data_IF_333048784479
#
_entry.id   IF_333048784479
#
_cell.length_a   1.000
_cell.length_b   1.000
_cell.length_c   1.000
_cell.angle_alpha   90.00
_cell.angle_beta   90.00
_cell.angle_gamma   90.00
#
_symmetry.space_group_name_H-M   'P 1'
#
loop_
_entity.id
_entity.type
_entity.pdbx_description
1 polymer ?
#
# COMPACT_ATOMS: atom_id res chain seq x y z
N UNK A 1 -25.21 18.18 0.55
CA UNK A 1 -24.63 17.11 1.21
C UNK A 1 -26.01 16.05 1.43
N UNK A 2 -26.24 14.85 1.15
CA UNK A 2 -27.34 14.21 1.44
C UNK A 2 -27.30 13.42 2.96
N UNK A 3 -28.25 14.07 3.76
CA UNK A 3 -28.29 13.58 5.24
C UNK A 3 -28.60 12.22 5.24
N UNK A 4 -28.01 11.48 6.25
CA UNK A 4 -28.49 9.96 6.37
C UNK A 4 -29.05 10.26 7.62
N UNK A 5 -30.06 9.37 8.17
CA UNK A 5 -30.38 8.93 9.53
C UNK A 5 -29.91 7.91 10.27
N UNK A 6 -29.77 8.24 11.58
CA UNK A 6 -29.36 7.28 12.71
C UNK A 6 -29.61 5.70 12.21
N UNK A 7 -30.96 5.57 11.55
CA UNK A 7 -31.47 4.42 11.48
C UNK A 7 -30.69 3.86 10.70
N UNK A 8 -30.46 4.31 9.26
CA UNK A 8 -30.19 3.99 7.98
C UNK A 8 -28.85 3.81 8.03
N UNK A 9 -28.08 4.46 8.81
CA UNK A 9 -26.44 4.47 9.18
C UNK A 9 -26.17 3.36 10.26
N UNK A 10 -27.13 2.97 11.76
CA UNK A 10 -26.75 1.75 12.10
C UNK A 10 -26.80 0.53 11.35
N UNK A 11 -28.27 0.95 10.32
CA UNK A 11 -28.44 -0.56 9.41
C UNK A 11 -26.96 -0.71 8.22
N UNK A 12 -26.68 -0.06 8.16
CA UNK A 12 -25.73 -0.07 7.02
C UNK A 12 -24.09 -0.68 7.68
N UNK A 13 -24.04 -0.22 8.76
CA UNK A 13 -23.13 -0.54 9.68
C UNK A 13 -23.41 -2.10 10.55
N UNK A 14 -24.72 -2.50 10.35
CA UNK A 14 -24.80 -3.69 11.07
C UNK A 14 -24.67 -3.66 12.74
N UNK A 15 -25.27 -2.69 13.09
CA UNK A 15 -24.95 -1.79 14.40
C UNK A 15 -26.11 -1.91 15.28
N UNK A 16 -25.94 -1.39 16.37
CA UNK A 16 -27.41 -1.53 17.33
C UNK A 16 -27.44 0.15 17.87
N UNK A 17 -28.52 0.67 17.52
CA UNK A 17 -28.79 1.92 17.56
C UNK A 17 -30.10 2.31 19.03
N UNK A 18 -29.48 3.42 19.79
CA UNK A 18 -30.83 3.60 20.73
C UNK A 18 -31.45 5.11 20.58
N UNK A 19 -32.22 5.61 21.22
CA UNK A 19 -32.50 6.81 21.46
C UNK A 19 -33.23 7.31 20.02
N UNK A 20 -33.26 8.44 19.85
CA UNK A 20 -34.34 9.03 18.60
C UNK A 20 -33.47 8.63 17.30
N UNK A 21 -33.58 7.80 16.74
CA UNK A 21 -33.20 7.11 15.49
C UNK A 21 -33.47 7.70 14.07
N UNK A 22 -34.05 8.60 14.21
CA UNK A 22 -35.29 9.64 13.10
C UNK A 22 -33.92 10.90 12.90
N UNK A 23 -32.73 11.22 13.85
CA UNK A 23 -32.02 12.15 13.87
C UNK A 23 -30.80 12.11 12.35
N UNK A 24 -31.18 13.38 11.86
CA UNK A 24 -30.23 13.29 10.51
C UNK A 24 -29.24 13.33 10.58
N UNK A 25 -28.04 12.69 9.98
CA UNK A 25 -26.78 13.32 10.31
C UNK A 25 -26.40 13.41 8.43
N UNK A 26 -25.05 14.91 8.60
CA UNK A 26 -24.49 15.20 7.43
C UNK A 26 -23.34 15.15 7.24
N UNK A 27 -22.71 14.30 8.33
CA UNK A 27 -21.22 14.18 8.59
C UNK A 27 -21.23 13.19 9.67
N UNK A 28 -19.48 13.52 10.19
CA UNK A 28 -18.81 12.63 11.08
C UNK A 28 -17.88 13.98 11.50
N UNK A 29 -17.80 13.40 12.35
CA UNK A 29 -16.15 14.68 13.30
C UNK A 29 -15.58 13.44 14.41
N UNK A 30 -14.67 14.55 14.76
CA UNK A 30 -13.89 13.66 16.65
C UNK A 30 -15.08 14.77 17.87
N UNK A 31 -15.20 14.05 18.38
CA UNK A 31 -15.99 14.45 19.60
C UNK A 31 -16.06 16.11 20.03
N UNK A 32 -14.81 16.47 20.04
CA UNK A 32 -15.10 17.95 20.45
C UNK A 32 -15.29 19.08 19.16
N UNK A 33 -15.14 18.79 18.03
CA UNK A 33 -15.43 19.48 16.75
C UNK A 33 -16.74 19.13 16.10
N UNK A 34 -17.53 17.93 17.11
CA UNK A 34 -19.02 17.65 16.64
C UNK A 34 -20.27 18.50 16.82
N UNK A 35 -20.51 18.94 15.70
CA UNK A 35 -21.75 20.37 15.88
C UNK A 35 -23.14 19.20 15.52
N UNK A 36 -24.36 19.71 16.33
CA UNK A 36 -25.42 19.84 16.36
C UNK A 36 -25.83 18.62 14.90
N UNK A 37 -25.74 18.45 13.99
CA UNK A 37 -25.98 17.59 12.55
C UNK A 37 -24.67 16.72 12.62
N UNK A 38 -23.67 16.52 13.11
CA UNK A 38 -22.62 15.95 12.75
C UNK A 38 -22.96 14.63 14.13
N UNK A 39 -22.33 13.10 13.44
CA UNK A 39 -22.21 11.95 14.25
C UNK A 39 -20.85 12.23 14.82
N UNK A 40 -20.27 12.30 16.33
CA UNK A 40 -19.38 11.93 17.33
C UNK A 40 -18.67 10.76 17.52
N UNK A 41 -17.57 10.66 16.64
CA UNK A 41 -16.59 9.39 16.68
C UNK A 41 -16.23 8.88 17.97
N UNK A 42 -16.97 8.73 18.84
CA UNK A 42 -16.02 8.35 20.17
C UNK A 42 -15.92 6.77 20.95
N UNK A 43 -15.69 6.44 19.79
CA UNK A 43 -15.22 4.75 19.83
C UNK A 43 -13.93 4.37 20.96
N UNK A 44 -13.41 5.20 21.49
CA UNK A 44 -12.33 4.80 23.27
C UNK A 44 -12.32 5.75 24.47
N UNK A 45 -12.42 5.41 24.89
CA UNK A 45 -12.34 6.32 26.70
C UNK A 45 -11.84 7.71 26.50
N UNK A 46 -10.56 7.87 25.82
CA UNK A 46 -10.21 9.48 25.89
C UNK A 46 -11.08 10.44 24.77
N UNK A 47 -11.87 9.53 24.05
CA UNK A 47 -12.73 10.51 22.92
C UNK A 47 -14.36 10.45 23.35
N UNK A 48 -14.80 9.58 24.38
CA UNK A 48 -15.63 9.51 25.23
C UNK A 48 -16.15 10.55 26.30
N UNK A 49 -14.68 10.87 26.70
CA UNK A 49 -14.06 12.04 28.17
C UNK A 49 -14.87 13.74 26.95
N UNK A 50 -14.25 13.60 25.81
CA UNK A 50 -14.22 14.95 24.98
C UNK A 50 -15.63 15.35 24.34
N UNK A 51 -16.55 14.42 24.33
CA UNK A 51 -18.15 14.23 23.61
C UNK A 51 -18.84 16.13 24.48
N UNK A 52 -18.20 15.81 25.51
CA UNK A 52 -19.06 17.53 26.38
C UNK A 52 -18.14 18.35 25.89
N UNK A 53 -17.19 18.57 25.33
CA UNK A 53 -16.45 19.79 24.71
C UNK A 53 -17.15 19.88 23.18
N UNK A 54 -17.74 19.30 22.76
CA UNK A 54 -19.19 19.46 21.26
C UNK A 54 -19.94 19.56 21.63
N UNK A 55 -20.98 19.35 20.80
CA UNK A 55 -22.16 19.71 20.68
C UNK A 55 -23.34 19.00 19.90
N UNK A 56 -22.30 17.75 19.05
CA UNK A 56 -23.20 16.63 18.89
C UNK A 56 -24.32 15.47 20.02
N UNK A 57 -25.04 15.66 19.12
CA UNK A 57 -26.46 15.03 19.41
C UNK A 57 -26.52 13.25 19.37
N UNK A 58 -26.00 12.59 18.25
CA UNK A 58 -25.41 11.91 18.30
C UNK A 58 -23.80 10.89 18.28
N UNK A 59 -23.59 10.27 18.56
CA UNK A 59 -22.35 9.40 19.09
C UNK A 59 -22.48 7.83 18.51
N UNK A 60 -21.26 7.48 17.89
CA UNK A 60 -20.93 6.25 17.41
C UNK A 60 -19.93 6.01 19.04
N UNK A 61 -20.21 4.44 19.59
CA UNK A 61 -19.82 4.17 20.93
C UNK A 61 -19.18 3.26 20.53
N UNK A 62 -18.25 2.57 21.37
CA UNK A 62 -17.99 1.41 21.74
C UNK A 62 -19.27 0.32 22.46
N UNK A 63 -19.28 -0.91 21.99
CA UNK A 63 -20.19 -1.32 23.27
C UNK A 63 -19.98 -1.35 24.67
N UNK A 64 -20.99 -1.03 25.87
CA UNK A 64 -21.33 -1.22 27.00
C UNK A 64 -20.83 0.59 27.97
N UNK A 65 -20.80 0.98 26.79
CA UNK A 65 -20.66 2.99 27.18
C UNK A 65 -21.95 3.22 27.51
N UNK A 66 -21.97 3.70 28.62
CA UNK A 66 -23.53 4.59 29.10
C UNK A 66 -24.03 6.17 28.48
N UNK A 67 -24.02 5.68 27.11
CA UNK A 67 -24.56 7.22 26.84
C UNK A 67 -25.72 8.27 27.15
N UNK A 68 -26.40 7.62 27.90
CA UNK A 68 -27.40 9.00 28.39
C UNK A 68 -27.12 9.34 29.56
N UNK A 69 -25.56 9.35 30.29
CA UNK A 69 -24.69 10.26 31.22
C UNK A 69 -24.22 11.01 30.26
N UNK A 70 -24.17 10.88 29.07
CA UNK A 70 -23.43 11.93 27.64
C UNK A 70 -24.09 12.48 27.48
N UNK A 71 -25.16 13.13 27.49
CA UNK A 71 -26.12 14.36 27.14
C UNK A 71 -26.69 14.29 25.48
N UNK A 72 -26.82 12.85 25.02
CA UNK A 72 -27.20 12.17 23.67
C UNK A 72 -28.48 11.94 23.41
N UNK A 73 -28.95 12.60 22.39
CA UNK A 73 -30.31 11.88 21.44
C UNK A 73 -30.25 10.97 21.29
N UNK A 74 -29.34 10.28 20.41
CA UNK A 74 -28.84 9.22 20.47
C UNK A 74 -27.59 8.91 20.16
N UNK A 75 -27.52 7.30 19.98
CA UNK A 75 -26.20 6.52 19.67
C UNK A 75 -26.36 5.56 19.01
N UNK A 76 -25.19 5.17 18.26
CA UNK A 76 -24.82 3.85 17.72
C UNK A 76 -23.63 2.69 18.17
N UNK A 77 -23.96 1.69 18.31
CA UNK A 77 -22.89 0.73 19.19
C UNK A 77 -22.75 -0.23 18.29
N UNK A 78 -21.01 -0.22 18.53
CA UNK A 78 -20.00 -1.04 17.56
C UNK A 78 -19.00 -2.03 18.34
N UNK A 79 -19.03 -3.37 17.59
CA UNK A 79 -17.86 -4.08 18.44
C UNK A 79 -16.42 -3.68 18.32
N UNK A 80 -16.50 -3.56 16.37
CA UNK A 80 -15.51 -3.14 16.07
C UNK A 80 -15.16 -1.92 15.31
N UNK A 81 -14.70 -0.96 16.73
CA UNK A 81 -14.51 0.24 16.34
C UNK A 81 -14.18 0.68 14.90
N UNK A 82 -12.53 0.12 14.69
CA UNK A 82 -12.14 0.48 13.13
C UNK A 82 -12.61 -0.35 11.72
N UNK A 83 -13.36 -1.03 12.15
CA UNK A 83 -14.48 -2.12 11.10
C UNK A 83 -15.08 -1.33 10.73
N UNK A 84 -15.83 -0.77 11.73
CA UNK A 84 -16.89 0.69 11.81
C UNK A 84 -16.81 1.42 11.05
N UNK A 85 -15.16 2.23 11.46
CA UNK A 85 -15.57 3.55 10.25
C UNK A 85 -15.25 3.12 8.91
N UNK A 86 -14.72 2.23 8.30
CA UNK A 86 -14.54 1.81 6.94
C UNK A 86 -16.00 1.74 6.38
N UNK A 87 -16.98 1.08 6.77
CA UNK A 87 -18.06 1.76 6.80
C UNK A 87 -19.04 2.74 7.08
N UNK A 88 -18.59 3.71 7.77
CA UNK A 88 -18.89 4.95 8.25
C UNK A 88 -18.52 5.72 6.87
N UNK A 89 -17.49 5.91 7.01
CA UNK A 89 -16.92 6.58 5.90
C UNK A 89 -17.06 6.56 4.93
N UNK A 90 -17.19 4.94 3.96
CA UNK A 90 -17.88 5.19 2.99
C UNK A 90 -19.20 5.25 2.50
N UNK A 91 -19.99 5.57 3.48
CA UNK A 91 -21.84 5.82 3.66
C UNK A 91 -21.74 7.40 3.55
N UNK A 92 -20.49 8.13 4.18
CA UNK A 92 -20.24 9.27 4.06
C UNK A 92 -19.40 9.96 3.32
N UNK A 93 -18.87 9.16 2.77
CA UNK A 93 -17.95 9.99 1.47
C UNK A 93 -19.13 10.09 0.27
N UNK A 94 -19.23 11.62 0.12
CA UNK A 94 -19.92 12.29 -0.74
C UNK A 94 -19.58 11.37 -2.03
N UNK A 95 -19.17 10.66 -2.49
CA UNK A 95 -19.03 10.13 -3.77
C UNK A 95 -18.84 11.21 -4.83
N UNK A 96 -17.83 11.71 -4.77
CA UNK A 96 -17.62 12.73 -5.78
C UNK A 96 -17.20 12.71 -7.08
N UNK A 97 -17.01 10.89 -6.68
CA UNK A 97 -16.58 10.26 -8.20
C UNK A 97 -18.33 10.03 -8.90
N UNK A 98 -19.14 9.83 -7.82
CA UNK A 98 -20.68 9.65 -8.52
C UNK A 98 -21.07 11.00 -9.61
N UNK A 99 -21.52 10.41 -10.70
CA UNK A 99 -22.09 11.64 -11.97
C UNK A 99 -22.52 10.67 -13.18
N UNK A 100 -22.76 11.25 -14.08
CA UNK A 100 -23.36 10.87 -15.35
C UNK A 100 -21.85 10.73 -16.50
N UNK A 101 -21.89 9.82 -17.02
CA UNK A 101 -21.00 9.37 -17.97
C UNK A 101 -20.68 10.84 -18.36
N UNK A 102 -19.05 11.48 -19.04
CA UNK A 102 -18.49 12.58 -19.21
C UNK A 102 -17.24 12.30 -19.90
N UNK A 103 -16.76 12.81 -21.09
CA UNK A 103 -15.45 12.96 -21.62
C UNK A 103 -15.11 14.48 -21.72
N UNK A 104 -14.08 14.54 -21.40
CA UNK A 104 -14.02 16.25 -20.98
C UNK A 104 -13.48 16.37 -22.56
N UNK A 105 -13.77 17.32 -23.37
CA UNK A 105 -13.43 18.06 -24.56
C UNK A 105 -11.94 17.99 -25.13
N UNK A 106 -10.99 18.26 -23.77
CA UNK A 106 -9.26 18.19 -23.99
C UNK A 106 -8.95 16.41 -23.87
N UNK A 107 -9.76 15.85 -23.64
CA UNK A 107 -9.29 14.62 -23.56
C UNK A 107 -9.13 14.11 -24.84
N UNK A 108 -7.42 13.17 -25.50
CA UNK A 108 -7.17 12.88 -26.34
C UNK A 108 -7.71 10.79 -26.05
N UNK A 109 -8.62 10.57 -27.24
CA UNK A 109 -8.56 9.16 -27.44
C UNK A 109 -8.39 8.55 -28.42
N UNK A 110 -7.99 7.46 -28.53
CA UNK A 110 -7.11 6.60 -30.30
C UNK A 110 -8.85 5.99 -30.58
N UNK A 111 -9.27 6.28 -31.71
CA UNK A 111 -10.42 5.83 -32.31
C UNK A 111 -10.51 4.08 -32.31
N UNK A 112 -9.47 3.42 -32.25
CA UNK A 112 -9.49 2.34 -31.57
C UNK A 112 -9.69 1.65 -30.37
N UNK A 113 -9.53 2.47 -29.65
CA UNK A 113 -10.06 2.56 -27.92
C UNK A 113 -11.20 1.88 -28.00
N UNK A 114 -11.51 1.05 -27.16
CA UNK A 114 -13.12 0.67 -26.42
C UNK A 114 -13.19 0.79 -25.15
N UNK A 115 -13.94 1.98 -25.13
CA UNK A 115 -14.54 2.63 -23.94
C UNK A 115 -15.94 1.94 -23.43
N UNK A 116 -15.93 1.40 -22.37
CA UNK A 116 -17.41 1.17 -22.50
C UNK A 116 -18.66 2.09 -21.45
N UNK A 117 -19.57 1.73 -20.88
CA UNK A 117 -20.75 2.83 -20.22
C UNK A 117 -20.35 2.64 -19.21
N UNK A 118 -20.67 4.22 -19.00
CA UNK A 118 -20.73 5.27 -17.50
C UNK A 118 -19.24 5.85 -17.19
N UNK A 119 -18.17 5.52 -18.42
CA UNK A 119 -16.63 6.20 -17.85
C UNK A 119 -17.26 7.55 -17.53
N UNK A 120 -16.20 8.43 -17.13
CA UNK A 120 -16.05 9.74 -16.63
C UNK A 120 -14.33 9.64 -17.30
N UNK A 121 -13.93 10.77 -18.07
CA UNK A 121 -12.75 10.75 -18.21
C UNK A 121 -12.65 12.56 -18.45
N UNK A 122 -11.32 12.62 -17.19
CA UNK A 122 -11.22 14.15 -17.38
C UNK A 122 -9.98 14.84 -18.19
N UNK A 123 -9.93 15.79 -17.99
CA UNK A 123 -9.56 16.86 -19.08
C UNK A 123 -7.56 16.38 -19.09
N UNK A 124 -7.15 16.59 -20.32
CA UNK A 124 -5.55 16.11 -21.02
C UNK A 124 -5.37 14.99 -20.70
N UNK A 125 -6.37 13.76 -20.50
CA UNK A 125 -5.89 12.23 -20.51
C UNK A 125 -6.19 12.14 -21.49
N UNK A 126 -5.21 11.19 -21.75
CA UNK A 126 -4.96 10.46 -22.90
C UNK A 126 -5.38 8.67 -22.62
N UNK A 127 -5.95 8.50 -23.80
CA UNK A 127 -6.39 7.10 -24.25
C UNK A 127 -5.78 6.49 -25.62
N UNK A 128 -4.62 5.83 -25.35
CA UNK A 128 -3.88 5.05 -26.74
C UNK A 128 -4.95 3.95 -27.36
N UNK A 129 -3.96 3.95 -28.69
CA UNK A 129 -4.75 2.91 -29.55
C UNK A 129 -4.74 1.69 -28.67
N UNK A 130 -5.89 0.84 -29.17
CA UNK A 130 -6.26 -0.49 -28.61
C UNK A 130 -6.43 -0.43 -27.02
N UNK A 131 -6.54 0.55 -26.32
CA UNK A 131 -6.92 0.40 -24.56
C UNK A 131 -8.06 0.12 -24.96
N UNK A 132 -8.80 -1.26 -23.87
CA UNK A 132 -9.90 -1.65 -23.25
C UNK A 132 -10.14 -1.08 -21.68
N UNK A 133 -11.24 -0.12 -21.81
CA UNK A 133 -11.23 0.39 -20.55
C UNK A 133 -13.12 -0.10 -19.96
N UNK A 134 -12.97 -0.68 -19.12
CA UNK A 134 -14.28 -0.93 -18.16
C UNK A 134 -15.11 -0.51 -17.62
N UNK A 135 -16.34 -0.37 -17.76
CA UNK A 135 -17.02 0.21 -17.44
C UNK A 135 -17.40 0.82 -15.98
N UNK A 136 -17.99 2.23 -15.75
CA UNK A 136 -17.97 2.91 -14.46
C UNK A 136 -16.88 3.79 -14.48
N UNK A 137 -15.87 3.57 -15.22
CA UNK A 137 -14.42 4.17 -14.63
C UNK A 137 -14.50 5.24 -14.72
N UNK A 138 -13.37 5.93 -13.60
CA UNK A 138 -13.16 7.38 -13.20
C UNK A 138 -11.79 7.60 -13.40
N UNK A 139 -11.77 8.22 -14.21
CA UNK A 139 -10.71 9.03 -14.47
C UNK A 139 -10.41 10.49 -14.62
N UNK A 140 -9.38 10.75 -13.38
CA UNK A 140 -9.42 11.82 -12.47
C UNK A 140 -8.43 12.83 -14.11
N UNK A 141 -7.74 13.96 -14.00
CA UNK A 141 -7.23 15.01 -14.92
C UNK A 141 -5.72 14.27 -15.57
N UNK A 142 -5.09 14.58 -16.28
CA UNK A 142 -3.70 14.20 -17.01
C UNK A 142 -3.68 12.77 -17.05
N UNK A 143 -4.55 12.22 -17.00
CA UNK A 143 -4.36 10.20 -16.82
C UNK A 143 -3.85 9.92 -18.08
N UNK A 144 -2.97 8.81 -18.18
CA UNK A 144 -2.77 8.32 -19.56
C UNK A 144 -2.96 7.01 -19.40
N UNK A 145 -3.41 6.28 -20.50
CA UNK A 145 -3.08 4.55 -20.69
C UNK A 145 -2.37 4.44 -21.68
N UNK A 146 -1.43 3.73 -21.88
CA UNK A 146 -0.52 3.29 -22.82
C UNK A 146 -1.76 2.08 -23.92
N UNK A 147 -0.93 1.99 -24.84
CA UNK A 147 -1.47 1.27 -26.15
C UNK A 147 -1.92 -0.09 -25.55
N UNK A 148 -2.56 -0.53 -26.29
CA UNK A 148 -2.98 -2.24 -25.86
C UNK A 148 -3.47 -2.24 -24.24
N UNK A 149 -2.62 -1.70 -23.59
CA UNK A 149 -3.48 -2.02 -21.89
C UNK A 149 -4.94 -2.05 -21.52
N UNK A 150 -5.20 -2.91 -20.98
CA UNK A 150 -6.57 -3.26 -20.42
C UNK A 150 -7.17 -2.82 -18.91
N UNK A 151 -7.75 -2.68 -18.77
CA UNK A 151 -8.59 -2.09 -17.54
C UNK A 151 -9.88 -2.30 -17.18
N UNK A 152 -9.96 -3.39 -16.09
CA UNK A 152 -11.62 -3.93 -16.05
C UNK A 152 -12.44 -2.76 -15.64
N UNK A 153 -13.45 -3.50 -14.95
CA UNK A 153 -14.91 -2.56 -14.50
C UNK A 153 -14.53 -1.75 -13.34
N UNK A 154 -15.39 -0.63 -12.72
CA UNK A 154 -15.11 0.33 -11.47
C UNK A 154 -14.06 0.86 -11.18
N UNK A 155 -12.85 0.84 -12.33
CA UNK A 155 -11.46 1.27 -11.92
C UNK A 155 -11.70 2.84 -11.58
N UNK A 156 -10.96 3.45 -10.21
CA UNK A 156 -10.65 4.74 -9.91
C UNK A 156 -8.93 4.99 -10.85
N UNK A 157 -9.09 5.96 -11.48
CA UNK A 157 -7.44 6.70 -11.37
C UNK A 157 -7.56 7.80 -11.00
N UNK A 158 -6.65 8.61 -10.28
CA UNK A 158 -6.68 10.32 -9.66
C UNK A 158 -5.74 11.03 -10.77
N UNK A 159 -5.38 11.94 -10.35
CA UNK A 159 -4.90 12.62 -11.22
C UNK A 159 -3.67 12.32 -11.82
N UNK A 160 -2.69 12.64 -12.98
CA UNK A 160 -1.55 12.36 -13.14
C UNK A 160 -1.51 10.73 -13.20
N UNK A 161 -2.16 9.58 -13.10
CA UNK A 161 -2.22 8.18 -13.12
C UNK A 161 -1.35 7.93 -14.51
N UNK A 162 -0.51 7.30 -14.36
CA UNK A 162 -0.07 6.54 -15.82
C UNK A 162 0.41 5.55 -15.73
N UNK A 163 -0.39 4.68 -16.83
CA UNK A 163 0.07 3.12 -16.71
C UNK A 163 0.33 2.86 -18.52
N UNK A 164 1.50 2.46 -18.34
CA UNK A 164 2.02 1.95 -19.43
C UNK A 164 1.60 0.64 -20.73
N UNK A 165 2.41 0.90 -22.05
CA UNK A 165 1.56 0.07 -22.78
C UNK A 165 1.76 -1.64 -22.62
N UNK A 166 0.39 -2.54 -22.76
CA UNK A 166 -0.03 -3.66 -23.04
C UNK A 166 0.08 -4.12 -21.06
N UNK A 167 -0.38 -3.00 -20.24
CA UNK A 167 -0.40 -3.61 -18.68
C UNK A 167 -2.18 -4.04 -18.89
N UNK A 168 -2.22 -4.87 -17.66
CA UNK A 168 -3.56 -5.73 -17.70
C UNK A 168 -4.06 -5.30 -15.95
N UNK A 169 -5.24 -4.74 -16.03
CA UNK A 169 -5.39 -4.66 -14.74
C UNK A 169 -6.96 -4.76 -14.41
N UNK A 170 -7.02 -5.72 -12.98
CA UNK A 170 -8.53 -6.29 -13.03
C UNK A 170 -9.52 -5.12 -12.79
N UNK A 171 -10.61 -5.75 -11.93
CA UNK A 171 -11.91 -4.84 -11.54
C UNK A 171 -11.56 -4.04 -10.07
N UNK A 172 -12.30 -3.13 -10.07
CA UNK A 172 -12.09 -1.76 -9.12
C UNK A 172 -10.64 -1.77 -8.57
N UNK A 173 -10.01 -1.37 -9.35
CA UNK A 173 -9.08 -0.91 -9.30
C UNK A 173 -8.94 0.52 -8.91
N UNK A 174 -7.77 0.80 -7.87
CA UNK A 174 -7.88 2.23 -7.42
C UNK A 174 -6.31 2.73 -7.20
N UNK A 175 -6.12 3.67 -8.03
CA UNK A 175 -4.97 4.54 -8.44
C UNK A 175 -4.98 5.55 -8.13
N UNK A 176 -4.03 6.46 -6.86
CA UNK A 176 -3.99 7.56 -6.10
C UNK A 176 -3.09 8.35 -7.04
N UNK A 177 -2.82 9.71 -6.93
CA UNK A 177 -2.59 10.60 -7.86
C UNK A 177 -0.53 10.38 -8.24
N UNK A 178 -0.52 10.18 -9.26
CA UNK A 178 0.94 10.13 -9.76
C UNK A 178 1.38 9.05 -9.64
N UNK A 179 0.39 7.37 -9.64
CA UNK A 179 0.89 6.56 -9.69
C UNK A 179 1.07 6.37 -11.10
N UNK A 180 2.49 5.37 -11.00
CA UNK A 180 3.42 5.10 -12.62
C UNK A 180 3.45 3.04 -12.48
N UNK A 181 2.66 2.88 -13.47
CA UNK A 181 2.45 1.64 -13.95
C UNK A 181 3.10 0.93 -15.07
N UNK A 182 4.05 0.30 -15.10
CA UNK A 182 4.27 -0.53 -16.69
C UNK A 182 5.73 0.75 -16.96
N UNK A 183 6.45 1.57 -15.96
CA UNK A 183 7.77 1.63 -16.60
C UNK A 183 9.03 1.07 -16.69
N UNK A 184 10.01 1.44 -17.01
CA UNK A 184 10.79 0.13 -17.63
C UNK A 184 12.10 -0.07 -16.46
N UNK A 185 12.11 -1.18 -16.40
CA UNK A 185 12.86 -1.43 -14.83
C UNK A 185 14.24 -1.49 -15.20
N UNK A 186 14.92 -0.94 -13.98
CA UNK A 186 15.77 -0.54 -13.61
C UNK A 186 16.56 -2.00 -13.79
N UNK A 187 17.41 -1.92 -14.88
CA UNK A 187 18.13 -3.39 -15.67
C UNK A 187 19.23 -2.76 -16.25
N UNK A 188 21.02 -3.08 -15.97
CA UNK A 188 21.93 -2.51 -16.67
C UNK A 188 22.97 -3.40 -16.02
N UNK A 189 24.00 -4.24 -17.35
CA UNK A 189 24.89 -4.91 -17.44
C UNK A 189 26.22 -4.41 -17.86
N UNK A 190 27.28 -4.73 -17.58
CA UNK A 190 27.89 -4.52 -18.61
C UNK A 190 29.16 -5.81 -19.48
N UNK A 191 29.70 -5.52 -20.86
CA UNK A 191 30.35 -6.55 -21.40
C UNK A 191 31.01 -7.82 -20.85
N UNK A 192 31.75 -6.94 -19.40
CA UNK A 192 32.68 -8.54 -18.88
C UNK A 192 31.81 -8.11 -17.68
N UNK A 193 32.43 -9.15 -16.82
CA UNK A 193 31.95 -9.48 -15.06
C UNK A 193 32.15 -8.09 -14.14
N UNK A 194 31.41 -7.29 -13.79
CA UNK A 194 31.43 -5.98 -12.60
C UNK A 194 31.71 -6.37 -11.62
N UNK A 195 32.79 -5.41 -10.88
CA UNK A 195 32.41 -5.49 -9.69
C UNK A 195 31.64 -5.60 -8.79
N UNK A 196 30.55 -5.30 -9.03
CA UNK A 196 28.82 -5.64 -8.50
C UNK A 196 28.74 -7.19 -8.09
N UNK A 197 29.07 -7.69 -9.56
CA UNK A 197 28.42 -9.10 -9.42
C UNK A 197 29.65 -10.09 -8.50
N UNK A 198 30.86 -9.60 -9.03
CA UNK A 198 31.47 -9.84 -7.64
C UNK A 198 31.35 -10.24 -6.49
N UNK A 199 31.30 -8.83 -6.01
CA UNK A 199 30.76 -8.62 -4.97
C UNK A 199 29.54 -9.67 -4.18
N UNK A 200 28.68 -9.65 -5.17
CA UNK A 200 26.92 -10.24 -4.94
C UNK A 200 27.82 -11.89 -4.42
N UNK A 201 28.68 -12.44 -5.58
CA UNK A 201 28.67 -13.63 -5.52
C UNK A 201 30.00 -14.01 -4.17
N UNK A 202 30.83 -13.28 -3.68
CA UNK A 202 31.72 -13.84 -2.58
C UNK A 202 31.75 -13.27 -1.67
N UNK A 203 30.76 -11.99 -1.68
CA UNK A 203 30.02 -11.35 -0.11
C UNK A 203 30.63 -10.35 -0.18
N UNK A 204 31.46 -9.70 -0.91
CA UNK A 204 32.48 -8.49 -0.52
C UNK A 204 34.38 -8.06 -1.39
N UNK A 205 34.00 -9.43 -1.96
CA UNK A 205 35.35 -9.21 -2.83
C UNK A 205 34.91 -8.97 -4.00
N UNK A 206 35.47 -7.38 -4.58
CA UNK A 206 35.14 -6.73 -5.68
C UNK A 206 35.71 -7.31 -7.25
N UNK A 207 37.30 -8.12 -6.89
CA UNK A 207 38.01 -8.80 -7.84
C UNK A 207 38.79 -7.55 -8.43
N UNK A 208 39.52 -7.63 -9.49
CA UNK A 208 40.52 -6.52 -10.49
C UNK A 208 39.16 -6.19 -11.46
N UNK A 209 37.86 -5.88 -10.77
CA UNK A 209 37.17 -5.85 -12.41
C UNK A 209 37.30 -4.03 -12.56
N UNK A 210 37.83 -3.56 -14.02
CA UNK A 210 37.88 -2.69 -14.35
C UNK A 210 36.54 -1.71 -14.67
N UNK A 211 36.40 -0.46 -14.87
CA UNK A 211 34.96 0.35 -14.92
C UNK A 211 34.91 -0.12 -16.45
N UNK A 212 33.47 0.17 -16.98
CA UNK A 212 32.91 -0.48 -17.76
C UNK A 212 31.78 0.52 -18.57
N UNK A 213 31.43 0.74 -19.59
CA UNK A 213 29.97 1.04 -19.59
C UNK A 213 28.80 0.29 -19.37
N UNK A 214 27.88 1.16 -18.70
CA UNK A 214 26.48 0.50 -18.66
C UNK A 214 25.73 -0.13 -19.91
N UNK A 215 25.29 -1.03 -20.57
CA UNK A 215 24.48 -1.53 -21.26
C UNK A 215 23.14 -1.51 -20.82
N UNK A 216 21.97 -1.35 -21.07
CA UNK A 216 20.29 -0.94 -20.83
C UNK A 216 20.03 -2.50 -21.20
N UNK A 217 19.51 -3.53 -20.05
CA UNK A 217 18.83 -4.53 -20.78
C UNK A 217 17.18 -3.94 -20.84
N UNK A 218 17.23 -4.36 -22.13
CA UNK A 218 15.24 -3.72 -21.97
C UNK A 218 14.35 -4.35 -22.16
N UNK A 219 12.78 -3.87 -21.19
CA UNK A 219 11.67 -3.83 -20.60
C UNK A 219 11.03 -4.67 -21.81
N UNK A 220 10.68 -5.87 -22.20
CA UNK A 220 9.97 -6.69 -22.93
C UNK A 220 8.85 -7.03 -22.11
N UNK A 221 8.39 -7.51 -21.23
CA UNK A 221 6.91 -7.72 -20.47
C UNK A 221 6.22 -6.48 -20.19
N UNK A 222 5.57 -6.67 -19.35
CA UNK A 222 4.53 -5.72 -18.52
C UNK A 222 4.12 -5.82 -17.76
N UNK A 223 2.67 -5.37 -17.01
CA UNK A 223 2.47 -5.43 -15.52
C UNK A 223 1.16 -6.21 -15.66
N UNK A 224 0.92 -7.25 -14.96
CA UNK A 224 -0.43 -7.59 -14.11
C UNK A 224 -1.05 -7.23 -13.26
N UNK A 225 -2.30 -6.82 -12.81
CA UNK A 225 -2.75 -6.73 -11.57
C UNK A 225 -4.30 -7.04 -11.54
N UNK A 226 -4.04 -8.15 -10.27
CA UNK A 226 -5.72 -8.56 -9.97
C UNK A 226 -6.62 -7.60 -9.56
N UNK A 227 -7.46 -8.22 -9.22
CA UNK A 227 -9.14 -7.37 -8.81
C UNK A 227 -8.80 -6.31 -7.36
N UNK A 228 -9.25 -5.84 -6.82
CA UNK A 228 -9.54 -5.00 -5.35
C UNK A 228 -8.28 -4.35 -5.32
N UNK A 229 -7.02 -3.97 -6.24
CA UNK A 229 -6.02 -3.95 -5.87
C UNK A 229 -6.41 -2.24 -5.91
N UNK A 230 -5.46 -1.54 -4.58
CA UNK A 230 -5.26 -0.74 -4.52
C UNK A 230 -3.55 0.27 -4.49
N UNK A 231 -3.04 1.46 -5.04
CA UNK A 231 -2.01 1.73 -5.00
C UNK A 231 -1.82 3.14 -4.55
N UNK A 232 -1.09 3.43 -4.00
CA UNK A 232 -1.31 4.78 -3.00
C UNK A 232 -0.09 5.71 -3.60
N UNK A 233 -0.42 7.16 -3.57
CA UNK A 233 0.34 7.68 -3.92
C UNK A 233 1.69 8.12 -4.44
N UNK A 234 2.51 8.16 -5.97
CA UNK A 234 3.24 8.55 -6.37
C UNK A 234 4.11 7.05 -6.13
N UNK A 235 3.42 5.88 -6.05
CA UNK A 235 4.24 4.44 -6.09
C UNK A 235 4.37 4.03 -7.87
N UNK A 236 5.59 3.35 -7.82
CA UNK A 236 5.57 3.09 -9.40
C UNK A 236 5.46 0.76 -9.25
N UNK A 237 5.30 0.54 -10.56
CA UNK A 237 5.54 -0.36 -10.51
C UNK A 237 6.41 -0.73 -11.60
N UNK A 238 7.08 -1.21 -12.01
CA UNK A 238 7.84 -1.68 -13.02
C UNK A 238 7.67 -2.93 -13.82
N UNK A 239 7.70 -2.59 -15.20
CA UNK A 239 7.27 -3.67 -16.48
C UNK A 239 8.59 -5.09 -16.17
N UNK A 240 8.32 -5.83 -16.58
CA UNK A 240 9.41 -7.16 -16.95
C UNK A 240 9.99 -6.99 -17.87
N UNK A 241 11.24 -7.85 -17.36
CA UNK A 241 11.90 -7.70 -18.90
C UNK A 241 11.85 -8.78 -19.90
N UNK A 242 11.59 -10.10 -20.00
CA UNK A 242 10.97 -11.01 -20.44
C UNK A 242 9.50 -10.95 -20.04
N UNK A 243 9.17 -11.84 -18.40
CA UNK A 243 7.60 -11.93 -18.05
C UNK A 243 7.65 -10.95 -17.23
N UNK A 244 6.25 -10.75 -17.26
CA UNK A 244 5.53 -9.64 -16.49
C UNK A 244 6.15 -9.29 -15.26
N UNK A 245 5.63 -8.66 -14.68
CA UNK A 245 5.55 -8.22 -12.81
C UNK A 245 4.26 -7.97 -12.71
N UNK A 246 3.67 -8.72 -11.59
CA UNK A 246 2.82 -9.42 -10.90
C UNK A 246 2.14 -8.74 -9.46
N UNK A 247 0.68 -8.41 -9.12
CA UNK A 247 0.28 -8.46 -8.38
C UNK A 247 -0.74 -9.12 -8.17
N UNK A 248 -1.33 -10.05 -7.41
CA UNK A 248 -2.32 -10.67 -7.11
C UNK A 248 -3.92 -9.83 -6.35
N UNK A 249 -4.61 -10.31 -6.38
CA UNK A 249 -5.88 -9.28 -6.05
C UNK A 249 -6.03 -8.92 -4.22
N UNK A 250 -6.86 -8.21 -4.49
CA UNK A 250 -7.01 -7.67 -2.90
C UNK A 250 -6.07 -6.99 -2.56
N UNK A 251 -4.32 -6.82 -3.25
CA UNK A 251 -3.70 -5.95 -2.41
C UNK A 251 -3.70 -4.61 -2.20
N UNK A 252 -3.16 -4.11 -0.99
CA UNK A 252 -3.26 -2.73 -0.69
C UNK A 252 -1.87 -1.92 -0.41
N UNK A 253 -1.59 -0.94 -1.37
CA UNK A 253 -0.29 -0.64 -1.79
C UNK A 253 0.02 0.70 -1.45
N UNK A 254 0.67 1.25 -0.09
CA UNK A 254 0.71 3.35 -0.07
C UNK A 254 1.63 3.38 -0.19
N UNK A 255 1.69 4.90 0.00
CA UNK A 255 2.21 6.15 -1.04
C UNK A 255 3.94 5.17 -0.96
N UNK A 256 4.73 5.63 -2.12
CA UNK A 256 5.40 6.03 -2.18
C UNK A 256 6.57 4.90 -2.42
N UNK A 257 5.23 3.26 -2.39
CA UNK A 257 6.21 2.32 -2.61
C UNK A 257 7.21 2.07 -3.75
N UNK A 258 8.01 1.24 -4.12
CA UNK A 258 8.54 1.21 -5.59
C UNK A 258 8.89 -0.80 -5.63
N UNK A 259 8.20 -1.48 -6.44
CA UNK A 259 7.82 -2.22 -7.07
C UNK A 259 8.75 -2.89 -8.23
N UNK A 260 9.59 -3.60 -7.93
CA UNK A 260 10.60 -3.47 -9.05
C UNK A 260 10.28 -4.31 -10.26
N UNK A 261 11.05 -4.53 -11.41
CA UNK A 261 10.68 -5.28 -12.48
C UNK A 261 10.66 -7.49 -11.93
N UNK A 262 10.20 -7.53 -12.76
CA UNK A 262 9.96 -9.23 -12.38
C UNK A 262 9.20 -9.89 -10.86
N UNK A 263 8.47 -8.96 -10.35
CA UNK A 263 8.38 -9.09 -8.81
C UNK A 263 6.99 -10.24 -8.80
N UNK A 264 6.92 -10.98 -8.25
CA UNK A 264 5.77 -11.70 -7.74
C UNK A 264 5.51 -11.35 -6.77
N UNK A 265 3.60 -10.80 -6.32
CA UNK A 265 3.11 -10.71 -5.24
C UNK A 265 1.90 -11.57 -5.18
N UNK A 266 1.36 -12.55 -4.46
CA UNK A 266 0.30 -12.92 -3.87
C UNK A 266 -0.60 -12.42 -3.72
N UNK A 267 -2.14 -12.84 -3.35
CA UNK A 267 -3.47 -12.31 -2.90
C UNK A 267 -2.82 -11.52 -1.50
N UNK A 268 -4.31 -10.47 -1.51
CA UNK A 268 -4.66 -9.83 0.06
C UNK A 268 -3.40 -9.48 0.88
N UNK A 269 -2.28 -9.07 0.37
CA UNK A 269 -1.09 -8.28 0.35
C UNK A 269 -0.73 -6.62 0.99
N UNK A 270 -0.37 -6.49 2.47
CA UNK A 270 0.03 -4.81 2.79
C UNK A 270 1.02 -4.60 2.65
N UNK A 271 1.13 -3.72 1.57
CA UNK A 271 2.60 -3.06 1.53
C UNK A 271 2.76 -1.77 2.13
N UNK A 272 3.36 -1.22 3.11
CA UNK A 272 3.22 0.07 3.44
C UNK A 272 3.88 0.85 3.36
N UNK A 273 4.13 2.09 3.57
CA UNK A 273 4.18 3.90 2.87
C UNK A 273 6.24 2.91 2.77
N UNK A 274 6.68 3.56 1.88
CA UNK A 274 8.39 4.09 1.00
C UNK A 274 9.14 2.01 1.37
N UNK A 275 8.28 1.17 1.06
CA UNK A 275 8.52 -0.05 0.57
C UNK A 275 9.12 -0.10 -0.87
N UNK A 276 10.35 -0.85 -0.58
CA UNK A 276 11.13 -1.11 -1.78
C UNK A 276 11.19 -2.93 -1.92
N UNK A 277 10.54 -3.24 -3.30
CA UNK A 277 10.91 -4.59 -3.58
C UNK A 277 11.91 -4.74 -4.38
N UNK A 278 12.96 -5.16 -4.18
CA UNK A 278 13.92 -5.40 -5.65
C UNK A 278 13.73 -6.31 -7.11
N UNK A 279 14.04 -6.31 -7.66
CA UNK A 279 13.26 -7.37 -8.99
C UNK A 279 13.36 -8.70 -8.23
N UNK A 280 12.67 -9.27 -9.43
CA UNK A 280 11.98 -10.99 -9.12
C UNK A 280 11.86 -11.23 -7.99
N UNK A 281 11.80 -10.68 -7.11
CA UNK A 281 11.54 -10.82 -6.07
C UNK A 281 10.24 -11.77 -5.78
N UNK A 282 9.88 -12.52 -5.23
CA UNK A 282 8.48 -13.39 -4.87
C UNK A 282 7.94 -13.40 -3.48
N UNK A 283 6.76 -12.56 -3.24
CA UNK A 283 5.75 -12.67 -1.91
C UNK A 283 4.39 -13.65 -2.34
N UNK A 284 4.52 -14.49 -1.08
CA UNK A 284 3.46 -15.29 -0.81
C UNK A 284 1.92 -14.34 -0.69
N UNK A 285 1.10 -15.28 -0.25
CA UNK A 285 -0.23 -14.04 0.16
C UNK A 285 -0.38 -14.09 1.51
N UNK A 286 -0.86 -13.18 1.79
CA UNK A 286 -1.16 -12.30 3.10
C UNK A 286 0.37 -11.65 3.51
N UNK A 287 1.08 -11.41 2.75
CA UNK A 287 2.44 -10.77 3.38
C UNK A 287 1.92 -9.26 3.72
N UNK A 288 2.33 -8.70 5.08
CA UNK A 288 2.38 -7.40 5.56
C UNK A 288 3.95 -6.95 5.75
N UNK A 289 4.30 -5.81 4.86
CA UNK A 289 5.55 -5.41 4.43
C UNK A 289 5.32 -3.64 5.56
N UNK A 290 5.83 -4.00 6.23
CA UNK A 290 5.95 -2.47 7.60
C UNK A 290 6.60 -1.83 6.84
N UNK A 291 6.16 0.03 6.71
CA UNK A 291 6.79 0.78 6.21
C UNK A 291 8.40 1.03 6.18
N UNK A 292 9.25 1.38 5.03
CA UNK A 292 10.33 1.29 4.76
C UNK A 292 10.91 0.29 4.95
N UNK A 293 10.30 -0.63 5.13
CA UNK A 293 11.30 -2.10 4.34
C UNK A 293 11.45 -2.55 3.30
N UNK A 294 13.10 -2.72 3.06
CA UNK A 294 13.64 -2.90 1.58
C UNK A 294 13.58 -4.55 1.65
N UNK A 295 13.04 -5.03 0.56
CA UNK A 295 13.47 -6.34 0.17
C UNK A 295 14.61 -6.62 -0.90
N UNK A 296 15.68 -7.87 -0.71
CA UNK A 296 16.57 -7.50 -1.61
C UNK A 296 16.42 -8.35 -3.35
N UNK A 297 16.54 -8.21 -3.83
CA UNK A 297 16.46 -8.98 -5.45
C UNK A 297 16.49 -10.32 -5.09
N UNK A 298 15.77 -11.12 -5.83
CA UNK A 298 15.82 -12.33 -6.34
C UNK A 298 15.56 -13.66 -4.70
N UNK A 299 14.40 -12.89 -3.68
CA UNK A 299 14.18 -13.43 -2.67
C UNK A 299 12.55 -14.44 -2.91
N UNK A 300 12.67 -14.95 -2.12
CA UNK A 300 11.67 -15.31 -1.52
C UNK A 300 10.78 -15.07 -0.02
N UNK A 301 9.83 -14.52 0.19
CA UNK A 301 8.69 -14.21 1.13
C UNK A 301 8.08 -15.23 1.22
N UNK A 302 7.78 -15.56 2.40
CA UNK A 302 6.52 -16.99 2.36
C UNK A 302 5.21 -16.41 2.53
N UNK A 303 4.17 -17.11 2.27
CA UNK A 303 2.66 -16.19 2.55
C UNK A 303 2.46 -16.06 4.38
N UNK A 304 2.21 -15.50 4.95
CA UNK A 304 1.61 -14.56 5.92
C UNK A 304 2.98 -13.73 6.62
N UNK A 305 3.89 -13.46 6.40
CA UNK A 305 5.07 -13.29 6.48
C UNK A 305 4.80 -11.62 7.42
N UNK A 306 5.03 -11.08 8.31
CA UNK A 306 4.54 -9.76 8.82
C UNK A 306 6.17 -9.42 8.96
N UNK A 307 6.53 -8.13 8.63
CA UNK A 307 8.03 -7.35 8.79
C UNK A 307 7.67 -6.33 9.58
N UNK A 308 7.89 -6.00 10.50
CA UNK A 308 8.27 -4.42 11.69
C UNK A 308 8.90 -3.44 10.21
N UNK A 309 8.65 -2.14 10.63
CA UNK A 309 8.98 -1.18 9.72
C UNK A 309 10.46 -1.05 10.04
N UNK A 310 10.94 -0.69 9.07
CA UNK A 310 12.42 -0.49 8.42
C UNK A 310 13.08 -1.77 8.70
N UNK A 311 12.49 -2.85 8.62
CA UNK A 311 13.28 -4.25 8.12
C UNK A 311 14.20 -4.26 7.25
N UNK A 312 15.15 -4.61 6.48
CA UNK A 312 15.70 -5.42 5.53
C UNK A 312 15.66 -6.69 5.35
N UNK A 313 15.48 -7.40 4.44
CA UNK A 313 14.91 -8.45 4.03
C UNK A 313 16.36 -8.76 3.17
N UNK A 314 17.40 -9.72 3.72
CA UNK A 314 18.40 -10.02 3.01
C UNK A 314 18.46 -11.42 2.40
N UNK A 315 17.57 -12.56 3.18
CA UNK A 315 17.58 -13.81 2.39
C UNK A 315 16.35 -14.31 2.66
N UNK A 316 16.07 -15.52 1.80
CA UNK A 316 14.56 -16.09 2.06
C UNK A 316 14.05 -16.02 3.15
N UNK A 317 12.78 -15.65 3.21
CA UNK A 317 11.84 -15.69 4.53
C UNK A 317 10.65 -17.00 4.62
N UNK A 318 10.94 -18.16 4.92
CA UNK A 318 9.78 -18.94 5.15
C UNK A 318 8.38 -18.53 5.38
N UNK A 319 7.36 -18.91 5.17
CA UNK A 319 6.43 -18.78 5.87
C UNK A 319 6.02 -18.56 6.96
N UNK A 320 5.05 -17.47 7.32
CA UNK A 320 4.34 -17.38 8.81
C UNK A 320 5.31 -16.96 9.58
N UNK A 321 6.07 -16.12 9.09
CA UNK A 321 7.09 -15.34 10.12
C UNK A 321 6.95 -13.86 10.27
N UNK A 322 7.33 -13.62 11.77
CA UNK A 322 7.43 -11.75 12.36
C UNK A 322 8.47 -11.34 12.23
N UNK A 323 9.16 -10.63 11.69
CA UNK A 323 10.42 -9.79 11.16
C UNK A 323 10.52 -8.83 11.44
N UNK A 324 11.61 -8.41 12.49
CA UNK A 324 11.74 -6.71 12.91
C UNK A 324 13.09 -6.55 12.64
N UNK A 325 13.93 -5.40 12.08
CA UNK A 325 15.13 -5.19 12.06
C UNK A 325 15.34 -3.46 12.27
N UNK A 326 15.92 -2.93 13.32
CA UNK A 326 16.87 -1.68 13.32
C UNK A 326 15.78 -1.07 14.09
N UNK A 327 15.26 -1.41 15.36
CA UNK A 327 14.70 -0.47 16.00
C UNK A 327 15.41 0.41 16.76
N UNK A 328 15.10 1.99 16.65
CA UNK A 328 15.38 3.22 17.42
C UNK A 328 15.70 3.00 18.93
N UNK A 329 16.84 3.29 19.24
CA UNK A 329 17.34 3.12 20.47
C UNK A 329 18.31 4.69 21.04
N UNK A 330 18.82 4.84 21.88
CA UNK A 330 19.59 5.99 22.37
C UNK A 330 20.88 5.57 21.82
N UNK A 331 21.42 7.27 21.41
CA UNK A 331 22.31 7.08 20.36
C UNK A 331 23.70 6.48 21.37
N UNK A 332 23.95 6.96 22.69
CA UNK A 332 24.67 6.39 23.15
C UNK A 332 25.10 4.77 23.43
N UNK A 333 23.56 4.38 23.62
CA UNK A 333 23.49 2.89 23.78
C UNK A 333 24.15 1.85 21.94
N UNK A 334 23.32 2.74 20.94
CA UNK A 334 23.40 2.21 19.45
C UNK A 334 25.24 2.23 19.41
N UNK A 335 25.96 3.52 20.02
CA UNK A 335 27.18 3.90 19.51
C UNK A 335 28.00 2.89 20.35
N UNK A 336 27.39 1.96 21.76
CA UNK A 336 28.40 1.32 22.54
C UNK A 336 27.82 -0.43 21.82
N UNK A 337 26.84 -0.20 21.29
CA UNK A 337 26.54 -2.11 20.82
C UNK A 337 27.12 -1.86 19.29
N UNK A 338 27.20 -0.78 18.62
CA UNK A 338 27.84 -0.96 17.62
C UNK A 338 29.54 -1.07 17.60
N UNK A 339 30.24 -0.19 18.40
CA UNK A 339 31.41 -0.43 19.14
C UNK A 339 31.78 -2.00 19.83
N UNK A 340 30.73 -2.53 20.08
CA UNK A 340 31.20 -4.00 20.72
C UNK A 340 30.60 -5.24 19.73
N UNK A 341 30.06 -5.09 18.59
CA UNK A 341 29.88 -5.80 17.35
C UNK A 341 30.86 -5.67 16.56
N UNK A 342 31.70 -4.48 16.69
CA UNK A 342 33.27 -4.45 15.87
C UNK A 342 34.43 -5.46 16.33
N UNK A 343 34.04 -5.77 17.40
CA UNK A 343 35.11 -6.20 18.66
C UNK A 343 34.82 -7.54 18.73
N UNK A 344 33.61 -8.06 18.21
CA UNK A 344 33.07 -9.68 18.30
C UNK A 344 33.69 -10.25 17.68
N UNK A 345 34.64 -10.50 16.36
CA UNK A 345 35.32 -11.29 15.67
C UNK A 345 36.68 -11.70 16.70
N UNK A 346 36.97 -10.83 16.89
CA UNK A 346 38.62 -10.36 18.19
C UNK A 346 38.23 -11.57 18.73
N UNK A 347 37.07 -11.06 20.05
CA UNK A 347 36.41 -11.86 20.82
C UNK A 347 36.08 -13.03 20.77
N UNK A 348 35.50 -13.54 20.08
CA UNK A 348 35.17 -14.95 19.16
C UNK A 348 36.44 -15.69 19.29
N UNK A 349 37.59 -14.84 18.24
CA UNK A 349 39.08 -15.87 18.31
C UNK A 349 39.80 -16.06 19.62
N UNK A 350 39.94 -15.20 20.63
CA UNK A 350 40.57 -15.15 21.72
C UNK A 350 39.91 -16.09 22.83
N UNK A 351 38.06 -16.56 23.01
CA UNK A 351 37.58 -17.00 23.84
C UNK A 351 37.76 -18.44 22.78
N UNK A 352 38.30 -18.78 21.37
CA UNK A 352 38.38 -20.05 21.02
C UNK A 352 40.06 -20.44 20.98
N UNK A 353 40.69 -19.61 21.65
CA UNK A 353 42.61 -20.07 21.69
C UNK A 353 42.54 -20.28 23.22
N UNK A 354 41.17 -19.45 24.20
CA UNK A 354 41.41 -20.27 25.40
C UNK A 354 40.86 -21.41 25.84
N UNK A 355 39.78 -21.73 24.77
CA UNK A 355 38.87 -23.01 25.27
C UNK A 355 39.99 -23.96 24.82
N UNK A 356 41.14 -23.93 23.85
CA UNK A 356 41.61 -24.91 23.27
C UNK A 356 43.19 -24.99 24.15
N UNK A 357 43.59 -24.12 25.14
CA UNK A 357 44.99 -23.69 25.75
C UNK A 357 44.05 -24.95 27.38
N UNK A 358 42.65 -24.60 27.41
CA UNK A 358 41.94 -25.46 29.18
C UNK A 358 42.14 -27.15 28.17
N UNK A 359 41.87 -27.31 27.38
CA UNK A 359 41.64 -28.50 26.58
C UNK A 359 42.58 -29.28 26.70
N UNK A 360 44.29 -28.16 26.47
CA UNK A 360 45.57 -29.16 26.82
C UNK A 360 45.84 -28.86 28.07
N UNK A 361 45.18 -28.88 28.91
CA UNK A 361 45.68 -29.06 30.75
C UNK A 361 44.82 -30.36 31.31
N UNK A 362 43.86 -30.99 30.63
CA UNK A 362 43.54 -31.99 31.04
C UNK A 362 44.04 -33.20 30.67
#
# INVERSE_FOLDING_TARGET
>A
MDSITVKELAHALSAEAVGNLDISITGAAEPQDAQAGLLAVATSEPFVARLGEGKAKVALLANGVDWRSLNLEAAIFVDRPRYALAGLTLKLDNNWRQGKAFIHPSAVIDPTSQIASGARIGAFSYIGAGVVLGKNAWLGTHVTLGNGSFVGDDPTLLDGVKIGQNVIIGQRFVAQPGVVIGADGFSYVSKEVAALENVRGTLGDRGDALPQPYHRIHSLGAVQIGDDVELGANSCVDRGTIRDTIIGSGCKVDNLAQIGHNVIIGDNCLICAQVGIAGSSTLGDNVVLGGQTGVSDNLFVGSNVITGGATKVLANVPAGRVMLGYPAMKMETQLDIYKNLRRLPALVKEFARLKSENQKKD
#
